data_IF_490329521479
#
_entry.id   IF_490329521479
#
_cell.length_a   1.000
_cell.length_b   1.000
_cell.length_c   1.000
_cell.angle_alpha   90.00
_cell.angle_beta   90.00
_cell.angle_gamma   90.00
#
_symmetry.space_group_name_H-M   'P 1'
#
loop_
_entity.id
_entity.type
_entity.pdbx_description
1 polymer ?
#
# COMPACT_ATOMS: atom_id res chain seq x y z
N UNK A 1 -7.46 39.02 -4.32
CA UNK A 1 -7.01 38.17 -4.03
C UNK A 1 -5.90 38.90 -3.57
N UNK A 2 -5.57 38.39 -2.18
CA UNK A 2 -4.53 38.97 -1.29
C UNK A 2 -3.19 37.81 -1.82
N UNK A 3 -1.89 38.60 -2.30
CA UNK A 3 -1.08 37.45 -2.68
C UNK A 3 -0.44 36.45 -2.15
N UNK A 4 -0.83 36.75 -0.60
CA UNK A 4 -0.34 36.01 0.42
C UNK A 4 -1.51 34.27 -0.13
N UNK A 5 -3.04 34.62 -0.16
CA UNK A 5 -3.67 33.65 -0.51
C UNK A 5 -3.24 32.93 -2.21
N UNK A 6 -3.11 33.54 -2.89
CA UNK A 6 -2.74 33.30 -4.26
C UNK A 6 -1.24 31.86 -4.79
N UNK A 7 -0.07 32.65 -3.30
CA UNK A 7 1.12 31.58 -2.86
C UNK A 7 1.13 30.61 -2.30
N UNK A 8 -0.25 31.06 -1.52
CA UNK A 8 -0.50 29.58 -0.53
C UNK A 8 -1.14 28.40 -1.98
N UNK A 9 -2.22 28.68 -2.55
CA UNK A 9 -2.89 27.65 -3.21
C UNK A 9 -1.92 27.74 -4.34
N UNK A 10 -0.99 28.00 -4.96
CA UNK A 10 0.05 27.72 -6.17
C UNK A 10 0.65 26.76 -5.29
N UNK A 11 1.61 26.88 -3.93
CA UNK A 11 2.16 25.97 -3.34
C UNK A 11 1.48 24.46 -3.01
N UNK A 12 0.14 24.53 -2.43
CA UNK A 12 -0.58 23.45 -2.35
C UNK A 12 -0.54 22.68 -3.77
N UNK A 13 -0.87 23.27 -4.90
CA UNK A 13 -1.41 22.89 -6.59
C UNK A 13 0.07 22.15 -6.49
N UNK A 14 1.05 22.62 -6.47
CA UNK A 14 2.20 22.49 -7.13
C UNK A 14 2.40 20.94 -6.23
N UNK A 15 2.73 20.89 -4.94
CA UNK A 15 2.49 19.54 -3.78
C UNK A 15 1.56 18.67 -4.59
N UNK A 16 0.54 18.85 -4.79
CA UNK A 16 -0.83 17.45 -4.96
C UNK A 16 -0.18 17.30 -6.31
N UNK A 17 -0.23 18.61 -7.18
CA UNK A 17 0.28 18.06 -8.60
C UNK A 17 1.40 16.93 -8.88
N UNK A 18 2.83 17.65 -8.15
CA UNK A 18 3.51 16.53 -8.17
C UNK A 18 3.60 15.03 -7.81
N UNK A 19 2.51 14.63 -6.81
CA UNK A 19 1.96 13.82 -5.79
C UNK A 19 1.22 12.96 -7.22
N UNK A 20 0.24 13.61 -7.33
CA UNK A 20 -1.09 13.13 -8.80
C UNK A 20 0.09 12.78 -10.10
N UNK A 21 1.08 13.66 -10.34
CA UNK A 21 2.06 12.77 -11.73
C UNK A 21 2.85 11.86 -11.40
N UNK A 22 3.10 11.39 -10.32
CA UNK A 22 3.97 10.59 -9.55
C UNK A 22 2.98 9.06 -9.95
N UNK A 23 1.87 9.14 -9.50
CA UNK A 23 0.79 8.37 -9.25
C UNK A 23 0.36 7.83 -11.37
N UNK A 24 0.55 8.85 -11.56
CA UNK A 24 0.15 8.55 -13.35
C UNK A 24 1.19 7.93 -13.90
N UNK A 25 2.45 8.73 -13.55
CA UNK A 25 3.58 7.52 -13.98
C UNK A 25 3.91 6.15 -13.30
N UNK A 26 3.33 5.71 -11.77
CA UNK A 26 3.40 4.55 -11.96
C UNK A 26 2.48 4.04 -12.81
N UNK A 27 1.38 4.40 -13.00
CA UNK A 27 0.05 4.03 -13.30
C UNK A 27 0.45 3.52 -14.98
N UNK A 28 1.13 4.79 -15.84
CA UNK A 28 1.42 4.25 -16.96
C UNK A 28 2.54 2.80 -16.93
N UNK A 29 3.45 3.17 -16.37
CA UNK A 29 4.30 2.35 -16.25
C UNK A 29 4.09 0.63 -16.18
N UNK A 30 3.38 0.91 -14.91
CA UNK A 30 2.91 -1.16 -14.66
C UNK A 30 2.11 -1.23 -15.82
N UNK A 31 0.82 -0.39 -16.64
CA UNK A 31 0.23 -0.75 -17.80
C UNK A 31 1.74 -1.32 -19.23
N UNK A 32 2.08 -0.27 -19.14
CA UNK A 32 3.62 -0.45 -20.17
C UNK A 32 4.06 -2.22 -20.37
N UNK A 33 4.16 -2.38 -19.29
CA UNK A 33 4.99 -3.27 -18.90
C UNK A 33 3.91 -4.84 -18.46
N UNK A 34 2.58 -4.85 -18.02
CA UNK A 34 1.92 -5.92 -17.65
C UNK A 34 0.41 -6.15 -18.19
N UNK A 35 0.26 -5.01 -19.21
CA UNK A 35 -1.10 -4.85 -19.89
C UNK A 35 -2.15 -4.51 -19.07
N UNK A 36 -1.84 -4.47 -18.15
CA UNK A 36 -3.14 -4.40 -16.74
C UNK A 36 -3.19 -2.76 -16.22
N UNK A 37 -4.58 -2.28 -16.01
CA UNK A 37 -5.13 -1.13 -15.90
C UNK A 37 -5.19 -1.13 -14.06
N UNK A 38 -4.03 -1.24 -13.79
CA UNK A 38 -4.35 -1.78 -12.17
C UNK A 38 -4.73 -0.30 -11.35
N UNK A 39 -6.21 -0.35 -11.47
CA UNK A 39 -6.81 0.54 -10.33
C UNK A 39 -6.43 0.64 -9.00
N UNK A 40 -6.25 -0.51 -8.56
CA UNK A 40 -5.57 -0.68 -6.76
C UNK A 40 -4.56 -0.15 -6.40
N UNK A 41 -3.62 0.90 -7.35
CA UNK A 41 -2.47 1.32 -6.72
C UNK A 41 -2.77 2.31 -5.60
N UNK A 42 -4.01 3.16 -5.29
CA UNK A 42 -4.82 3.65 -4.55
C UNK A 42 -4.86 3.79 -3.33
N UNK A 43 -5.44 2.48 -3.02
CA UNK A 43 -5.31 1.19 -1.83
C UNK A 43 -4.05 1.14 -0.95
N UNK A 44 -2.98 0.56 -2.35
CA UNK A 44 -1.45 0.51 -1.44
C UNK A 44 -0.97 1.73 -0.82
N UNK A 45 -1.10 3.22 -1.41
CA UNK A 45 -1.13 4.27 -1.15
C UNK A 45 -1.55 4.34 0.22
N UNK A 46 -2.98 3.87 0.23
CA UNK A 46 -3.75 4.30 1.44
C UNK A 46 -3.39 3.35 2.60
N UNK A 47 -2.99 1.93 2.09
CA UNK A 47 -2.21 1.17 3.27
C UNK A 47 -1.16 1.56 3.86
N UNK A 48 -0.64 1.91 2.83
CA UNK A 48 0.91 2.95 3.39
C UNK A 48 0.85 3.78 4.44
N UNK A 49 0.06 4.74 4.44
CA UNK A 49 -0.43 6.10 5.23
C UNK A 49 -0.76 5.54 6.13
N UNK A 50 -2.03 4.58 6.03
CA UNK A 50 -2.66 4.19 7.72
C UNK A 50 -1.37 3.25 8.59
N UNK A 51 -0.78 2.80 7.98
CA UNK A 51 0.44 1.67 8.36
C UNK A 51 1.44 2.62 9.19
N UNK A 52 1.71 4.02 8.66
CA UNK A 52 2.49 4.51 9.22
C UNK A 52 1.69 5.33 10.51
N UNK A 53 0.69 5.75 10.34
CA UNK A 53 -0.10 6.39 11.16
C UNK A 53 -0.66 5.55 12.92
N UNK A 54 -0.01 4.17 12.18
CA UNK A 54 -0.68 3.75 13.46
C UNK A 54 0.82 2.91 14.25
N UNK A 55 1.67 2.59 13.39
CA UNK A 55 3.12 2.67 13.77
C UNK A 55 3.64 4.37 15.06
N UNK A 56 3.12 5.53 14.81
CA UNK A 56 3.29 6.12 15.54
C UNK A 56 2.77 5.90 16.39
N UNK A 57 1.31 5.57 16.52
CA UNK A 57 0.61 5.33 17.78
C UNK A 57 1.06 4.25 18.65
N UNK A 58 2.27 3.46 18.11
CA UNK A 58 3.15 2.22 19.31
C UNK A 58 1.84 1.03 18.84
N UNK A 59 0.67 0.98 17.76
CA UNK A 59 0.01 0.03 17.55
C UNK A 59 0.49 -0.51 16.17
N UNK A 60 0.83 -2.00 16.35
CA UNK A 60 0.22 -3.01 15.60
C UNK A 60 -0.54 -2.54 14.44
N UNK A 61 -0.04 -2.15 13.20
CA UNK A 61 -1.50 -2.03 11.83
C UNK A 61 -1.92 -3.18 11.10
N UNK A 62 -2.98 -2.60 10.51
CA UNK A 62 -3.75 -3.67 9.95
C UNK A 62 -2.76 -4.71 8.79
N UNK A 63 -2.11 -3.93 8.49
CA UNK A 63 -1.10 -4.29 7.23
C UNK A 63 -0.99 -5.38 7.48
N UNK A 64 -0.02 -5.97 8.68
CA UNK A 64 0.43 -7.10 9.25
C UNK A 64 -0.31 -8.30 9.20
N UNK A 65 -1.74 -8.03 9.49
CA UNK A 65 -2.86 -9.04 9.45
C UNK A 65 -3.06 -9.22 8.16
N UNK A 66 -3.59 -8.03 7.37
CA UNK A 66 -4.00 -8.61 5.68
C UNK A 66 -2.64 -9.02 5.11
N UNK A 67 -1.43 -8.85 5.00
CA UNK A 67 -0.22 -8.96 4.87
C UNK A 67 -0.11 -10.88 4.96
N UNK A 68 -0.82 -11.62 6.03
CA UNK A 68 -0.40 -12.89 6.76
C UNK A 68 -1.20 -13.55 6.45
N UNK A 69 -2.76 -12.78 5.97
CA UNK A 69 -3.81 -13.50 5.36
C UNK A 69 -3.58 -13.59 3.83
N UNK A 70 -3.22 -12.80 2.64
CA UNK A 70 -2.75 -12.94 1.55
C UNK A 70 -1.81 -13.79 1.29
N UNK A 71 -0.52 -13.97 1.49
CA UNK A 71 0.40 -15.16 2.28
C UNK A 71 -0.61 -16.31 2.33
N UNK A 72 -1.12 -16.69 3.46
CA UNK A 72 -1.42 -17.59 3.74
C UNK A 72 -2.54 -18.22 2.42
N UNK A 73 -3.22 -17.19 2.27
CA UNK A 73 -4.02 -17.83 0.92
C UNK A 73 -3.10 -18.39 -0.13
N UNK A 74 -2.20 -17.38 -0.83
CA UNK A 74 -1.55 -17.99 -1.75
C UNK A 74 -0.67 -19.22 -1.45
N UNK A 75 0.02 -19.43 -0.37
CA UNK A 75 0.31 -20.60 0.39
C UNK A 75 -0.59 -21.69 -0.11
N UNK A 76 -2.08 -21.45 0.81
CA UNK A 76 -3.12 -22.92 0.09
C UNK A 76 -3.11 -23.17 -1.27
N UNK A 77 -3.62 -22.43 -1.74
CA UNK A 77 -3.61 -22.47 -3.43
C UNK A 77 -2.54 -23.00 -4.25
N UNK A 78 -1.36 -22.88 -4.01
CA UNK A 78 -0.49 -23.44 -4.11
C UNK A 78 -0.05 -24.84 -3.49
N UNK A 79 0.02 -24.96 -2.72
CA UNK A 79 -0.20 -26.52 -1.64
C UNK A 79 -0.78 -27.18 -2.45
N UNK A 80 -2.51 -26.55 -2.60
CA UNK A 80 -3.82 -27.75 -3.52
C UNK A 80 -3.45 -27.66 -4.92
N UNK A 81 -2.88 -26.81 -5.64
CA UNK A 81 -2.05 -26.79 -7.17
C UNK A 81 -1.04 -27.81 -6.84
N UNK A 82 -0.46 -27.78 -6.20
CA UNK A 82 0.75 -29.02 -6.27
C UNK A 82 0.14 -30.30 -5.49
N UNK A 83 -0.49 -30.32 -4.83
CA UNK A 83 -1.05 -31.67 -4.37
C UNK A 83 -1.75 -32.64 -5.56
N UNK A 84 -2.43 -31.44 -6.28
CA UNK A 84 -3.19 -32.00 -7.69
C UNK A 84 -2.39 -32.66 -8.59
N UNK A 85 -1.18 -32.39 -8.77
CA UNK A 85 -0.27 -32.33 -9.11
C UNK A 85 0.91 -33.56 -9.10
N UNK A 86 0.70 -34.40 -7.72
CA UNK A 86 1.39 -35.23 -7.30
C UNK A 86 3.05 -34.65 -7.04
N UNK A 87 2.89 -33.64 -6.72
CA UNK A 87 4.25 -32.94 -6.46
C UNK A 87 4.67 -33.77 -5.11
N UNK A 88 6.07 -34.24 -4.72
CA UNK A 88 6.86 -34.43 -3.70
C UNK A 88 6.71 -33.65 -2.36
N UNK A 89 6.26 -34.23 -1.19
CA UNK A 89 6.20 -33.10 -0.06
C UNK A 89 6.93 -32.18 0.42
N UNK A 90 8.35 -32.62 0.34
CA UNK A 90 9.95 -31.20 -0.14
C UNK A 90 9.30 -30.46 -0.88
N UNK A 91 9.27 -30.44 -1.88
CA UNK A 91 9.17 -29.47 -2.93
C UNK A 91 7.64 -28.44 -2.65
N UNK A 92 6.82 -28.93 -1.87
CA UNK A 92 5.60 -27.76 -1.28
C UNK A 92 6.13 -27.29 -0.67
N UNK A 93 7.23 -28.24 0.58
CA UNK A 93 7.16 -27.38 2.03
C UNK A 93 8.60 -25.97 1.47
N UNK A 94 9.07 -26.40 0.59
CA UNK A 94 10.00 -25.55 0.08
C UNK A 94 9.75 -24.40 -0.66
N UNK A 95 8.24 -24.47 -1.22
CA UNK A 95 7.75 -23.63 -2.34
C UNK A 95 7.02 -22.66 -0.78
N UNK A 96 6.01 -23.27 -0.01
CA UNK A 96 5.72 -22.69 1.79
C UNK A 96 6.48 -21.63 1.81
N UNK A 97 7.98 -21.88 2.53
CA UNK A 97 8.84 -21.26 3.24
C UNK A 97 9.33 -19.87 2.50
N UNK A 98 9.11 -20.36 0.77
CA UNK A 98 10.03 -19.15 0.14
C UNK A 98 8.61 -17.96 0.12
N UNK A 99 7.78 -18.77 0.08
CA UNK A 99 6.38 -17.90 0.39
C UNK A 99 6.25 -16.46 1.32
N UNK A 100 5.85 -17.79 2.44
CA UNK A 100 5.81 -17.05 3.58
C UNK A 100 6.87 -16.30 4.47
N UNK A 101 8.20 -16.71 4.32
CA UNK A 101 9.40 -16.19 5.28
C UNK A 101 9.52 -15.04 4.64
N UNK A 102 9.28 -13.96 4.20
CA UNK A 102 9.27 -12.83 4.67
C UNK A 102 8.32 -11.86 4.81
N UNK A 103 7.12 -12.79 4.62
CA UNK A 103 5.65 -12.01 5.08
C UNK A 103 5.56 -12.11 6.46
N UNK A 104 6.20 -13.39 6.45
CA UNK A 104 6.53 -13.40 8.61
C UNK A 104 7.03 -12.88 8.99
N UNK A 105 8.69 -12.86 8.59
CA UNK A 105 9.51 -12.19 8.85
C UNK A 105 9.27 -10.76 9.36
N UNK A 106 9.01 -9.68 8.27
CA UNK A 106 9.00 -8.90 8.35
C UNK A 106 7.72 -8.34 9.08
N UNK A 107 6.53 -9.45 9.46
CA UNK A 107 5.29 -9.47 10.44
C UNK A 107 6.22 -9.03 11.61
N UNK A 108 6.72 -10.10 12.00
CA UNK A 108 6.96 -10.53 13.62
C UNK A 108 7.75 -9.20 14.13
N UNK A 109 9.00 -8.41 13.02
CA UNK A 109 9.49 -7.42 12.75
C UNK A 109 9.00 -6.35 13.18
N UNK A 110 8.02 -5.92 12.99
CA UNK A 110 7.10 -4.86 12.95
C UNK A 110 6.23 -4.88 14.18
N UNK A 111 5.49 -6.22 15.12
CA UNK A 111 4.88 -6.46 16.13
C UNK A 111 5.91 -5.84 17.32
N UNK A 112 7.08 -6.79 17.16
CA UNK A 112 7.97 -6.52 17.58
C UNK A 112 8.27 -4.86 18.20
N UNK A 113 8.34 -4.21 17.23
CA UNK A 113 9.08 -2.58 16.86
C UNK A 113 8.12 -1.51 17.21
N UNK A 114 7.02 -1.91 17.00
CA UNK A 114 6.01 -1.19 16.90
C UNK A 114 5.43 -0.33 18.01
N UNK A 115 5.71 -1.38 19.41
CA UNK A 115 5.41 -0.98 20.53
C UNK A 115 6.62 0.33 21.35
N UNK A 116 7.83 0.09 20.29
CA UNK A 116 9.15 1.22 20.98
C UNK A 116 8.85 2.44 19.88
N UNK A 117 7.92 2.35 19.56
CA UNK A 117 7.87 3.86 18.52
C UNK A 117 9.04 4.37 17.68
N UNK A 118 9.85 3.63 17.04
CA UNK A 118 11.02 3.82 16.46
C UNK A 118 10.83 5.44 15.79
N UNK A 119 11.88 5.81 15.42
CA UNK A 119 12.08 7.28 14.00
C UNK A 119 11.23 6.98 13.53
N UNK A 120 10.59 8.24 12.69
CA UNK A 120 9.90 8.43 11.75
C UNK A 120 10.45 7.56 10.22
N UNK A 121 11.53 7.71 10.04
CA UNK A 121 12.59 7.09 8.84
C UNK A 121 12.36 5.92 8.74
N UNK A 122 12.38 4.94 10.38
CA UNK A 122 12.47 3.52 10.18
C UNK A 122 10.86 2.93 10.56
N UNK A 123 9.91 3.62 10.40
CA UNK A 123 8.30 3.21 10.07
C UNK A 123 8.10 3.64 9.27
N UNK A 124 8.92 3.92 7.92
CA UNK A 124 8.79 4.66 6.47
C UNK A 124 9.18 3.02 6.22
N UNK A 125 10.43 2.92 6.08
CA UNK A 125 10.62 1.86 6.06
C UNK A 125 10.26 0.29 5.73
N UNK A 126 9.48 0.43 7.40
CA UNK A 126 8.75 -0.98 7.53
C UNK A 126 7.75 -0.75 7.12
N UNK A 127 7.34 0.13 6.88
CA UNK A 127 5.83 0.57 5.94
C UNK A 127 6.25 -0.01 4.46
N UNK A 128 7.01 0.52 3.89
CA UNK A 128 7.54 0.20 2.45
C UNK A 128 7.34 -1.52 2.51
N UNK A 129 8.49 -1.81 3.48
CA UNK A 129 9.03 -3.81 3.43
C UNK A 129 7.15 -4.21 3.72
N UNK A 130 6.21 -3.68 4.00
CA UNK A 130 5.32 -4.67 4.64
C UNK A 130 3.99 -4.31 3.17
N UNK A 131 4.10 -2.84 2.59
CA UNK A 131 3.26 -2.82 1.54
C UNK A 131 4.01 -3.18 0.30
N UNK A 132 5.64 -3.30 -0.01
CA UNK A 132 5.85 -4.15 -1.91
C UNK A 132 5.35 -5.45 -1.74
N UNK A 133 5.00 -6.63 -0.26
CA UNK A 133 4.53 -7.37 -1.11
C UNK A 133 3.57 -7.89 -1.42
N UNK A 134 2.43 -6.90 -1.39
CA UNK A 134 1.24 -6.75 -1.77
C UNK A 134 1.34 -6.49 -3.20
N UNK A 135 2.17 -5.98 -3.79
CA UNK A 135 1.96 -6.29 -5.67
C UNK A 135 2.01 -7.68 -6.09
N UNK A 136 3.09 -8.12 -5.82
CA UNK A 136 3.01 -9.71 -5.79
C UNK A 136 1.99 -10.54 -5.42
N UNK A 137 1.50 -10.13 -4.28
CA UNK A 137 0.61 -11.41 -4.11
C UNK A 137 -0.88 -10.91 -4.65
N UNK A 138 -1.43 -9.66 -4.95
CA UNK A 138 -2.36 -9.50 -5.61
C UNK A 138 -2.25 -10.05 -7.11
N UNK A 139 -1.38 -9.65 -7.61
CA UNK A 139 -1.05 -10.49 -8.79
C UNK A 139 -1.12 -11.61 -9.38
N UNK A 140 -0.22 -12.61 -7.85
CA UNK A 140 -1.08 -13.89 -8.08
C UNK A 140 -2.45 -14.20 -7.82
N UNK A 141 -2.95 -13.67 -6.49
CA UNK A 141 -4.09 -14.15 -6.26
C UNK A 141 -5.29 -13.59 -7.23
N UNK A 142 -5.55 -12.81 -8.05
CA UNK A 142 -6.26 -11.81 -8.43
C UNK A 142 -5.74 -12.07 -10.19
N UNK A 143 -4.61 -11.78 -10.48
CA UNK A 143 -4.80 -11.63 -12.04
C UNK A 143 -4.10 -12.68 -12.64
N UNK A 144 -2.95 -13.82 -12.01
CA UNK A 144 -2.24 -14.94 -13.09
C UNK A 144 -2.99 -15.81 -13.63
N UNK A 145 -4.42 -15.93 -12.76
CA UNK A 145 -4.71 -17.02 -13.36
C UNK A 145 -5.78 -16.79 -14.86
N UNK A 146 -5.35 -15.38 -15.09
CA UNK A 146 -6.51 -14.60 -15.81
C UNK A 146 -4.75 -13.53 -17.16
N UNK A 147 -4.07 -13.95 -16.91
CA UNK A 147 -2.95 -13.44 -17.52
C UNK A 147 -2.85 -13.08 -19.06
N UNK A 148 -3.41 -14.29 -19.85
CA UNK A 148 -3.24 -14.74 -20.71
C UNK A 148 -4.80 -13.72 -21.74
N UNK A 149 -5.80 -13.15 -20.64
CA UNK A 149 -7.15 -12.41 -21.01
C UNK A 149 -6.92 -11.40 -21.63
N UNK A 150 -7.81 -11.20 -22.62
CA UNK A 150 -8.17 -9.45 -22.61
C UNK A 150 -7.96 -8.64 -21.71
N UNK A 151 -7.31 -7.40 -22.31
CA UNK A 151 -6.91 -5.80 -21.52
C UNK A 151 -8.79 -5.80 -21.06
N UNK A 152 -9.74 -5.60 -21.36
CA UNK A 152 -11.05 -5.82 -20.55
C UNK A 152 -11.31 -6.46 -19.70
N UNK A 153 -11.08 -7.55 -19.68
CA UNK A 153 -11.02 -8.65 -18.62
C UNK A 153 -10.13 -8.31 -18.06
N UNK A 154 -9.05 -7.63 -17.65
CA UNK A 154 -7.95 -7.28 -17.02
C UNK A 154 -8.71 -6.56 -16.17
N UNK A 155 -9.33 -5.61 -16.80
CA UNK A 155 -9.63 -4.13 -15.94
C UNK A 155 -10.84 -4.68 -15.23
N UNK A 156 -12.24 -5.46 -15.64
CA UNK A 156 -12.55 -5.74 -14.51
C UNK A 156 -12.52 -6.23 -13.29
N UNK A 157 -11.63 -7.29 -13.30
CA UNK A 157 -10.66 -7.77 -12.57
C UNK A 157 -10.02 -6.59 -11.54
N UNK A 158 -9.43 -5.84 -12.13
CA UNK A 158 -8.53 -4.83 -11.51
C UNK A 158 -9.76 -3.93 -10.83
N UNK A 159 -11.17 -3.59 -11.08
CA UNK A 159 -12.46 -2.54 -10.46
C UNK A 159 -12.81 -4.08 -9.70
N UNK A 160 -12.67 -5.37 -8.98
CA UNK A 160 -13.11 -6.13 -8.37
C UNK A 160 -12.19 -6.41 -7.59
N UNK A 161 -10.70 -6.08 -7.45
CA UNK A 161 -9.75 -6.35 -6.98
C UNK A 161 -10.01 -4.94 -5.90
N UNK A 162 -10.14 -3.55 -6.47
CA UNK A 162 -10.08 -2.60 -5.92
C UNK A 162 -11.36 -2.41 -4.64
N UNK A 163 -12.57 -2.86 -4.84
CA UNK A 163 -13.16 -3.06 -4.06
C UNK A 163 -13.19 -4.02 -2.85
N UNK A 164 -12.74 -5.34 -3.41
CA UNK A 164 -11.68 -6.38 -2.19
C UNK A 164 -10.75 -5.46 -1.43
N UNK A 165 -10.03 -4.72 -2.28
CA UNK A 165 -9.32 -4.49 -1.15
C UNK A 165 -9.57 -2.71 -0.25
N UNK A 166 -10.37 -2.48 -0.91
CA UNK A 166 -11.33 -1.44 0.21
C UNK A 166 -12.09 -1.95 1.45
N UNK A 167 -13.01 -3.13 0.75
CA UNK A 167 -13.91 -3.84 2.00
C UNK A 167 -12.96 -4.24 3.22
N UNK A 168 -11.39 -5.14 2.67
CA UNK A 168 -10.43 -5.45 3.56
C UNK A 168 -9.65 -4.56 4.30
N UNK A 169 -9.41 -3.29 3.39
CA UNK A 169 -8.82 -2.07 4.46
C UNK A 169 -9.87 -1.36 5.32
N UNK A 170 -10.84 -1.65 5.20
CA UNK A 170 -12.42 -1.40 6.43
C UNK A 170 -12.14 -1.97 7.25
N UNK A 171 -12.12 -3.30 7.28
CA UNK A 171 -11.85 -4.61 8.15
C UNK A 171 -10.75 -4.17 8.98
N UNK A 172 -9.69 -4.13 8.35
CA UNK A 172 -8.64 -4.20 8.87
C UNK A 172 -7.98 -2.75 10.01
N UNK A 173 -8.39 -1.86 9.47
CA UNK A 173 -8.16 -0.16 10.14
C UNK A 173 -9.18 -0.21 10.56
N UNK A 174 -10.38 0.04 10.19
CA UNK A 174 -11.61 0.61 11.00
C UNK A 174 -12.39 1.90 10.22
N UNK A 175 -13.18 1.84 10.28
CA UNK A 175 -13.31 3.67 9.61
C UNK A 175 -13.03 4.96 10.21
N UNK A 176 -12.02 4.81 11.33
CA UNK A 176 -11.49 6.23 11.95
C UNK A 176 -10.20 6.56 11.05
N UNK A 177 -9.74 7.84 10.57
CA UNK A 177 -8.87 8.17 9.83
C UNK A 177 -7.73 8.58 10.98
N UNK A 178 -6.19 8.00 10.67
CA UNK A 178 -5.38 8.26 11.35
C UNK A 178 -4.33 9.66 10.62
N UNK A 179 -4.12 10.69 11.33
CA UNK A 179 -3.08 11.65 11.17
C UNK A 179 -1.75 11.56 10.93
N UNK A 180 -1.06 11.88 9.55
CA UNK A 180 0.82 11.14 9.75
C UNK A 180 1.22 12.65 10.04
N UNK A 181 2.21 12.75 10.76
CA UNK A 181 3.03 14.21 11.09
C UNK A 181 3.67 14.35 9.68
N UNK A 182 4.57 15.74 9.64
CA UNK A 182 4.87 15.91 9.16
C UNK A 182 6.39 15.23 8.87
N UNK A 183 7.11 14.56 7.39
CA UNK A 183 8.51 14.25 7.76
C UNK A 183 9.42 14.75 7.90
N UNK A 184 9.18 16.29 7.78
CA UNK A 184 9.96 17.50 8.04
C UNK A 184 9.00 18.79 8.45
N UNK A 185 9.86 19.42 9.82
CA UNK A 185 8.95 20.79 10.39
C UNK A 185 10.14 21.59 9.76
N UNK A 186 10.88 21.62 8.88
CA UNK A 186 11.59 22.77 8.22
C UNK A 186 10.37 23.81 7.78
N UNK A 187 10.69 25.45 8.76
CA UNK A 187 10.26 26.41 7.76
C UNK A 187 10.82 26.97 6.89
N UNK A 188 10.51 27.18 5.79
CA UNK A 188 11.49 28.32 4.48
C UNK A 188 10.86 29.19 4.56
N UNK A 189 10.58 30.01 5.33
CA UNK A 189 10.48 31.73 5.27
C UNK A 189 10.54 32.25 3.92
N UNK A 190 10.01 32.19 2.51
CA UNK A 190 10.06 32.95 1.11
C UNK A 190 9.27 33.84 1.66
N UNK A 191 9.48 35.40 2.38
CA UNK A 191 8.81 36.45 2.20
C UNK A 191 7.49 36.04 3.12
N UNK A 192 6.49 36.71 2.80
CA UNK A 192 5.14 36.98 3.24
C UNK A 192 4.50 35.78 3.42
N UNK A 193 5.00 34.17 3.09
CA UNK A 193 4.59 32.97 3.08
C UNK A 193 5.80 32.06 3.99
N UNK A 194 4.75 31.38 4.76
CA UNK A 194 5.75 30.35 5.30
C UNK A 194 5.13 29.26 4.75
N UNK A 195 5.32 28.50 4.19
CA UNK A 195 5.56 27.40 3.56
C UNK A 195 5.29 26.39 4.86
N UNK A 196 4.03 25.64 4.89
CA UNK A 196 4.34 24.70 6.08
C UNK A 196 4.46 23.41 5.40
N UNK A 197 4.98 22.34 5.23
CA UNK A 197 5.24 21.26 4.98
C UNK A 197 4.08 20.69 5.44
N UNK A 198 3.46 20.27 5.33
CA UNK A 198 1.75 19.37 5.12
C UNK A 198 1.61 18.14 4.27
N UNK A 199 2.13 17.36 4.84
CA UNK A 199 1.95 16.30 4.68
C UNK A 199 0.14 15.75 4.57
N UNK A 200 -0.84 16.63 3.66
CA UNK A 200 -1.87 16.00 3.58
C UNK A 200 -2.19 14.54 2.71
N UNK A 201 -1.43 13.98 2.86
CA UNK A 201 -1.98 12.45 2.44
C UNK A 201 -2.96 11.44 3.26
N UNK A 202 -4.13 12.03 3.62
CA UNK A 202 -4.96 11.46 4.43
C UNK A 202 -6.30 12.16 4.21
N UNK A 203 -6.87 13.07 2.98
CA UNK A 203 -7.68 13.74 2.69
C UNK A 203 -8.71 12.99 2.03
N UNK A 204 -7.79 12.23 0.34
CA UNK A 204 -8.91 11.63 -0.49
C UNK A 204 -9.85 10.43 0.00
N UNK A 205 -9.29 9.55 0.75
CA UNK A 205 -9.44 8.33 1.11
C UNK A 205 -11.26 8.47 1.81
N UNK A 206 -11.16 9.78 2.88
CA UNK A 206 -12.66 9.78 3.26
C UNK A 206 -13.83 10.82 2.69
N UNK A 207 -13.66 11.33 1.30
CA UNK A 207 -14.70 12.18 1.19
C UNK A 207 -15.64 11.06 -0.18
N UNK A 208 -15.10 9.51 -0.26
CA UNK A 208 -15.53 8.78 -1.62
C UNK A 208 -16.44 7.55 -0.90
N UNK A 209 -17.35 8.02 0.24
CA UNK A 209 -18.35 7.57 0.86
C UNK A 209 -19.83 8.43 0.38
#
# INVERSE_FOLDING_TARGET
>A
MDSTIASILLVDGLTNGAIYALLGMTTVLLFAVTRVIFIPQGELVAFGALTVGMLQLGQVPGTVWFLLLMAGTACILDAWADWRTGKALSALLTRAVRTLAFPVAISLLVVWLAPHKPPLLVQALLTLALVTPFGPLIYRLGYQSLADASTLVLLIVSVGVHFALMGLGLYFFGAEGYRNPSFWDARFDLGPVTPVSYTHLTLPTILLV
#
